data_IF_963373889594
#
_entry.id   IF_963373889594
#
_cell.length_a   1.000
_cell.length_b   1.000
_cell.length_c   1.000
_cell.angle_alpha   90.00
_cell.angle_beta   90.00
_cell.angle_gamma   90.00
#
_symmetry.space_group_name_H-M   'P 1'
#
loop_
_entity.id
_entity.type
_entity.pdbx_description
1 polymer ?
#
# COMPACT_ATOMS: atom_id res chain seq x y z
N UNK A 1 27.58 24.09 10.47
CA UNK A 1 26.60 26.10 10.52
C UNK A 1 25.75 25.65 10.98
N UNK A 2 25.18 26.03 12.25
CA UNK A 2 24.43 26.51 13.39
C UNK A 2 23.18 26.64 12.89
N UNK A 3 22.10 26.45 12.14
CA UNK A 3 20.89 27.79 11.65
C UNK A 3 20.73 28.08 12.81
N UNK A 4 21.10 29.39 12.59
CA UNK A 4 20.12 30.64 13.78
C UNK A 4 18.88 31.16 13.56
N UNK A 5 18.51 30.58 12.56
CA UNK A 5 16.92 31.26 11.86
C UNK A 5 16.38 30.57 12.59
N UNK A 6 15.24 31.17 13.40
CA UNK A 6 14.29 30.09 13.42
C UNK A 6 13.51 28.77 13.32
N UNK A 7 13.16 27.91 14.37
CA UNK A 7 13.36 26.43 13.69
C UNK A 7 11.27 26.56 13.91
N UNK A 8 10.71 26.42 12.01
CA UNK A 8 9.75 26.06 12.00
C UNK A 8 8.94 25.69 12.33
N UNK A 9 7.76 26.06 13.64
CA UNK A 9 7.26 25.16 14.17
C UNK A 9 5.95 24.97 13.70
N UNK A 10 5.40 25.45 12.68
CA UNK A 10 4.39 24.86 11.77
C UNK A 10 4.10 24.08 11.48
N UNK A 11 2.86 23.25 11.23
CA UNK A 11 3.02 21.32 10.61
C UNK A 11 3.24 21.52 9.44
N UNK A 12 2.86 22.47 8.79
CA UNK A 12 3.17 22.89 7.03
C UNK A 12 4.62 22.83 6.72
N UNK A 13 5.51 23.35 7.44
CA UNK A 13 7.17 23.04 6.95
C UNK A 13 7.33 23.79 5.33
N UNK A 14 7.15 24.85 5.11
CA UNK A 14 7.35 25.11 3.85
C UNK A 14 8.49 25.61 3.61
N UNK A 15 9.25 25.61 4.56
CA UNK A 15 10.44 26.47 4.27
C UNK A 15 12.00 25.15 4.39
N UNK A 16 11.45 23.90 4.62
CA UNK A 16 12.14 23.08 5.14
C UNK A 16 12.22 22.07 3.69
N UNK A 17 13.43 21.41 3.38
CA UNK A 17 13.83 20.48 2.01
C UNK A 17 12.80 18.86 2.58
N UNK A 18 12.17 18.11 1.34
CA UNK A 18 11.32 17.60 1.55
C UNK A 18 11.71 16.28 2.74
N UNK A 19 12.88 15.74 2.61
CA UNK A 19 13.69 14.80 3.54
C UNK A 19 14.06 15.56 5.22
N UNK A 20 13.49 16.58 5.59
CA UNK A 20 13.75 17.20 7.10
C UNK A 20 12.32 17.37 7.37
N UNK A 21 11.22 16.71 6.76
CA UNK A 21 10.22 16.68 7.73
C UNK A 21 10.34 16.54 9.02
N UNK A 22 10.35 17.48 10.01
CA UNK A 22 10.72 16.92 11.71
C UNK A 22 9.38 16.77 12.15
N UNK A 23 7.87 17.31 12.10
CA UNK A 23 6.86 16.73 12.85
C UNK A 23 5.72 16.37 11.76
N UNK A 24 5.16 15.64 12.32
CA UNK A 24 3.43 15.32 11.24
C UNK A 24 2.76 14.76 12.10
N UNK A 25 1.82 14.62 11.98
CA UNK A 25 0.51 14.15 12.87
C UNK A 25 0.10 13.06 12.88
N UNK A 26 0.26 12.50 14.22
CA UNK A 26 -0.12 11.63 14.11
C UNK A 26 -1.51 11.78 14.69
N UNK A 27 -2.82 10.19 13.90
CA UNK A 27 -3.67 9.85 14.59
C UNK A 27 -3.55 9.49 15.84
N UNK A 28 -4.61 9.70 17.04
CA UNK A 28 -5.18 9.58 18.13
C UNK A 28 -5.37 8.35 18.33
N UNK A 29 -5.81 7.43 17.54
CA UNK A 29 -6.44 5.97 17.58
C UNK A 29 -4.96 4.97 16.43
N UNK A 30 -4.07 5.42 16.90
CA UNK A 30 -3.08 5.48 15.88
C UNK A 30 -3.61 5.25 14.23
N UNK A 31 -2.09 4.44 13.50
CA UNK A 31 -1.90 4.77 12.13
C UNK A 31 -3.35 4.39 10.96
N UNK A 32 -3.67 3.17 12.17
CA UNK A 32 -4.83 2.70 11.04
C UNK A 32 -6.05 3.54 11.16
N UNK A 33 -6.56 4.36 11.73
CA UNK A 33 -7.47 5.24 11.57
C UNK A 33 -7.91 6.41 10.45
N UNK A 34 -6.29 6.43 9.83
CA UNK A 34 -6.76 6.98 8.25
C UNK A 34 -7.29 6.18 7.55
N UNK A 35 -7.06 4.86 7.34
CA UNK A 35 -7.39 4.06 6.35
C UNK A 35 -8.80 3.45 6.88
N UNK A 36 -9.61 3.47 8.06
CA UNK A 36 -10.74 3.23 8.52
C UNK A 36 -11.28 4.52 7.58
N UNK A 37 -11.37 5.92 7.93
CA UNK A 37 -11.69 7.12 7.48
C UNK A 37 -11.87 6.98 5.98
N UNK A 38 -10.21 6.69 5.71
CA UNK A 38 -10.55 6.24 3.54
C UNK A 38 -11.28 5.48 3.43
N UNK A 39 -11.68 4.07 4.21
CA UNK A 39 -12.79 2.84 3.68
C UNK A 39 -13.93 3.68 3.77
N UNK A 40 -14.48 4.59 4.98
CA UNK A 40 -15.87 5.09 5.19
C UNK A 40 -15.98 6.23 3.99
N UNK A 41 -14.99 6.96 3.59
CA UNK A 41 -15.31 7.56 2.66
C UNK A 41 -15.77 7.16 1.13
N UNK A 42 -14.72 6.22 0.68
CA UNK A 42 -15.19 5.31 -0.42
C UNK A 42 -16.35 4.69 -0.38
N UNK A 43 -16.71 3.79 0.34
CA UNK A 43 -17.97 3.41 0.70
C UNK A 43 -19.44 4.81 0.86
N UNK A 44 -19.18 5.69 1.36
CA UNK A 44 -20.32 7.05 1.62
C UNK A 44 -19.91 7.37 -0.12
N UNK A 45 -18.99 7.42 -1.05
CA UNK A 45 -19.13 7.60 -2.54
C UNK A 45 -19.42 6.51 -3.40
N UNK A 46 -20.15 5.63 -2.71
CA UNK A 46 -20.93 4.22 -3.69
C UNK A 46 -19.45 3.24 -3.95
N UNK A 47 -18.51 3.77 -3.78
CA UNK A 47 -17.38 2.67 -3.70
C UNK A 47 -17.40 1.45 -3.09
N UNK A 48 -17.03 0.06 -3.41
CA UNK A 48 -16.99 -1.26 -2.85
C UNK A 48 -15.38 -1.69 -2.20
N UNK A 49 -15.54 -2.36 -1.45
CA UNK A 49 -14.27 -2.58 -0.53
C UNK A 49 -14.48 -3.81 -0.22
N UNK A 50 -13.38 -5.24 -0.97
CA UNK A 50 -13.56 -6.44 -0.70
C UNK A 50 -12.34 -6.72 -0.17
N UNK A 51 -12.39 -7.29 0.98
CA UNK A 51 -11.63 -8.04 2.39
C UNK A 51 -11.48 -9.27 2.27
N UNK A 52 -10.31 -9.96 2.22
CA UNK A 52 -10.40 -11.25 2.32
C UNK A 52 -10.21 -11.97 0.97
N UNK A 53 -10.13 -10.99 -0.18
CA UNK A 53 -10.44 -10.77 -1.93
C UNK A 53 -8.70 -11.13 -2.35
N UNK A 54 -8.16 -12.12 -2.35
CA UNK A 54 -6.52 -11.67 -3.19
C UNK A 54 -7.33 -11.90 -4.69
N UNK A 55 -6.07 -10.66 -5.12
CA UNK A 55 -5.82 -10.51 -6.65
C UNK A 55 -4.65 -12.03 -6.93
N UNK A 56 -5.35 -12.36 -8.13
CA UNK A 56 -4.51 -13.93 -7.96
C UNK A 56 -4.17 -13.79 -9.84
N UNK A 57 -5.04 -13.29 -10.56
CA UNK A 57 -4.18 -12.90 -11.70
C UNK A 57 -4.80 -11.99 -12.15
N UNK A 58 -4.04 -11.49 -13.62
CA UNK A 58 -4.91 -10.45 -14.43
C UNK A 58 -4.76 -10.86 -16.09
N UNK A 59 -5.97 -10.36 -16.63
CA UNK A 59 -6.49 -10.80 -18.21
C UNK A 59 -6.05 -10.17 -19.09
N UNK A 60 -5.38 -9.79 -20.06
CA UNK A 60 -4.76 -9.18 -20.53
C UNK A 60 -5.30 -9.42 -22.23
N UNK A 61 -5.37 -7.88 -22.66
CA UNK A 61 -6.16 -8.21 -24.28
C UNK A 61 -5.24 -7.13 -25.18
N UNK A 62 -4.67 -7.40 -26.33
CA UNK A 62 -3.93 -6.18 -27.10
C UNK A 62 -3.63 -4.93 -26.12
N UNK A 63 -2.99 -5.52 -25.49
CA UNK A 63 -2.06 -4.80 -24.52
C UNK A 63 -2.76 -3.34 -23.12
N UNK A 64 -4.16 -4.55 -22.97
CA UNK A 64 -4.30 -3.59 -22.30
C UNK A 64 -5.24 -4.80 -21.00
N UNK A 65 -5.47 -3.97 -19.73
CA UNK A 65 -6.11 -5.13 -18.75
C UNK A 65 -7.48 -4.94 -18.61
N UNK A 66 -8.23 -6.33 -18.96
CA UNK A 66 -9.76 -6.22 -19.18
C UNK A 66 -10.34 -6.74 -17.86
N UNK A 67 -9.65 -7.26 -16.92
CA UNK A 67 -10.26 -7.85 -15.47
C UNK A 67 -9.13 -8.36 -15.02
N UNK A 68 -9.28 -8.85 -13.60
CA UNK A 68 -8.64 -9.18 -12.67
C UNK A 68 -9.36 -10.53 -12.01
N UNK A 69 -8.66 -11.72 -11.72
CA UNK A 69 -8.88 -13.20 -11.29
C UNK A 69 -8.68 -12.76 -9.76
N UNK A 70 -9.63 -12.74 -9.00
CA UNK A 70 -9.76 -13.02 -7.46
C UNK A 70 -10.12 -14.04 -7.14
N UNK A 71 -10.17 -14.23 -5.83
CA UNK A 71 -10.23 -15.25 -4.97
C UNK A 71 -10.19 -14.85 -3.82
N UNK A 72 -11.32 -15.31 -3.30
CA UNK A 72 -11.80 -15.51 -1.96
C UNK A 72 -11.01 -16.37 -0.76
N UNK A 73 -10.01 -15.98 -0.01
CA UNK A 73 -9.16 -16.65 0.58
C UNK A 73 -10.17 -17.58 2.02
N UNK A 74 -11.36 -17.01 2.37
CA UNK A 74 -12.07 -17.61 3.34
C UNK A 74 -12.81 -18.80 2.71
N UNK A 75 -13.60 -18.70 1.89
CA UNK A 75 -14.47 -19.51 0.87
C UNK A 75 -13.83 -20.28 -0.17
N UNK A 76 -12.67 -19.99 -0.48
CA UNK A 76 -11.81 -20.49 -1.64
C UNK A 76 -12.58 -20.45 -2.96
N UNK A 77 -13.48 -19.59 -3.04
CA UNK A 77 -14.17 -19.14 -4.58
C UNK A 77 -13.55 -18.24 -5.11
N UNK A 78 -13.50 -18.58 -6.59
CA UNK A 78 -12.35 -17.80 -7.72
C UNK A 78 -13.67 -17.11 -8.67
N UNK A 79 -13.35 -15.81 -8.66
CA UNK A 79 -14.55 -15.06 -10.19
C UNK A 79 -13.40 -13.96 -10.45
N UNK A 80 -13.98 -13.83 -11.81
CA UNK A 80 -13.46 -12.57 -12.93
C UNK A 80 -14.30 -11.10 -12.74
N UNK A 81 -13.45 -10.60 -12.23
CA UNK A 81 -14.12 -9.07 -12.43
C UNK A 81 -13.68 -8.43 -13.50
N UNK A 82 -14.73 -7.91 -14.21
CA UNK A 82 -14.25 -7.03 -15.48
C UNK A 82 -13.81 -5.55 -14.93
N UNK A 83 -12.77 -4.96 -15.72
CA UNK A 83 -12.63 -3.87 -15.44
C UNK A 83 -12.12 -2.97 -16.40
N UNK A 84 -12.24 -1.80 -16.83
CA UNK A 84 -11.72 -0.43 -17.88
C UNK A 84 -10.15 -0.40 -17.44
N UNK A 85 -10.17 0.02 -16.42
CA UNK A 85 -9.07 0.40 -15.55
C UNK A 85 -8.62 -0.46 -14.63
N UNK A 86 -7.38 -0.60 -14.34
CA UNK A 86 -6.51 -1.30 -13.08
C UNK A 86 -5.57 -0.29 -12.34
N UNK A 87 -5.66 -0.23 -11.14
CA UNK A 87 -4.91 0.35 -10.55
C UNK A 87 -4.32 -0.43 -9.24
N UNK A 88 -2.92 -0.66 -9.42
CA UNK A 88 -1.69 -1.79 -8.95
C UNK A 88 -1.19 -0.99 -7.44
N UNK A 89 -1.37 -1.07 -6.66
CA UNK A 89 -0.82 -0.96 -5.30
C UNK A 89 -0.01 -1.98 -4.74
N UNK A 90 -0.22 -3.38 -4.95
CA UNK A 90 0.37 -4.68 -4.98
C UNK A 90 1.59 -4.81 -5.24
N UNK A 91 2.58 -5.32 -4.16
CA UNK A 91 4.05 -5.82 -4.63
C UNK A 91 4.44 -6.21 -6.32
N UNK A 92 5.28 -5.63 -6.17
CA UNK A 92 5.57 -5.49 -7.73
C UNK A 92 6.20 -6.80 -8.33
N UNK A 93 6.45 -7.50 -7.22
CA UNK A 93 6.92 -9.44 -7.55
C UNK A 93 5.23 -9.53 -8.25
N UNK A 94 4.24 -9.84 -6.81
CA UNK A 94 3.09 -10.51 -6.81
C UNK A 94 2.49 -10.17 -8.26
N UNK A 95 2.48 -8.50 -8.58
CA UNK A 95 2.26 -7.84 -9.73
C UNK A 95 2.64 -8.50 -11.06
N UNK A 96 3.87 -8.61 -11.41
CA UNK A 96 4.27 -9.65 -12.49
C UNK A 96 3.98 -10.66 -12.32
N UNK A 97 4.15 -11.56 -11.56
CA UNK A 97 3.55 -13.12 -11.45
C UNK A 97 1.86 -13.18 -11.67
N UNK A 98 1.04 -12.18 -11.38
CA UNK A 98 -0.02 -12.18 -11.63
C UNK A 98 -0.81 -11.78 -13.29
N UNK A 99 0.15 -11.63 -13.71
CA UNK A 99 0.53 -11.02 -15.51
C UNK A 99 0.26 -11.99 -15.90
N UNK A 100 -1.15 -12.82 -17.19
CA UNK A 100 -1.56 -13.97 -17.14
C UNK A 100 -0.92 -14.02 -19.15
N UNK A 101 0.35 -12.64 -19.45
CA UNK A 101 1.05 -12.85 -20.64
C UNK A 101 2.16 -13.31 -20.72
N UNK A 102 3.02 -13.19 -21.22
CA UNK A 102 4.48 -13.53 -21.73
C UNK A 102 5.32 -12.11 -21.28
N UNK A 103 5.55 -12.42 -20.44
CA UNK A 103 6.62 -10.80 -19.00
C UNK A 103 7.81 -11.72 -20.06
N UNK A 104 8.50 -11.09 -20.41
CA UNK A 104 9.95 -10.97 -20.84
C UNK A 104 10.57 -11.49 -19.46
N UNK A 105 11.46 -12.77 -20.09
CA UNK A 105 12.48 -13.55 -19.10
C UNK A 105 12.96 -12.69 -18.19
N UNK A 106 13.65 -11.38 -18.48
CA UNK A 106 14.45 -10.69 -18.13
C UNK A 106 13.42 -10.01 -17.09
N UNK A 107 12.83 -9.25 -17.23
CA UNK A 107 11.42 -8.77 -16.29
C UNK A 107 11.44 -9.52 -15.27
N UNK A 108 10.73 -10.87 -15.52
CA UNK A 108 10.43 -11.68 -14.35
C UNK A 108 11.66 -12.02 -13.52
N UNK A 109 12.94 -12.09 -13.92
CA UNK A 109 14.33 -12.86 -13.11
C UNK A 109 14.08 -10.93 -12.25
N UNK A 110 14.51 -9.93 -12.97
CA UNK A 110 14.25 -8.75 -12.12
C UNK A 110 13.38 -8.34 -10.64
N UNK A 111 12.04 -9.45 -11.48
CA UNK A 111 11.04 -8.54 -10.35
C UNK A 111 10.95 -9.96 -8.98
N UNK A 112 11.08 -11.37 -9.45
CA UNK A 112 11.53 -12.10 -8.78
C UNK A 112 12.83 -11.91 -7.67
N UNK A 113 13.77 -11.23 -8.12
CA UNK A 113 15.05 -10.88 -7.62
C UNK A 113 14.58 -9.26 -6.39
N UNK A 114 13.84 -8.62 -6.50
CA UNK A 114 13.74 -8.23 -5.19
C UNK A 114 13.32 -8.27 -4.38
N UNK A 115 14.33 -7.69 -3.58
CA UNK A 115 14.28 -7.75 -1.88
C UNK A 115 13.48 -6.72 -1.15
N UNK A 116 12.42 -7.27 -0.25
CA UNK A 116 11.70 -6.46 0.66
C UNK A 116 12.46 -6.62 1.60
N UNK A 117 12.27 -5.39 2.57
CA UNK A 117 13.04 -5.44 3.43
C UNK A 117 12.06 -5.93 4.84
N UNK A 118 12.44 -6.66 5.86
CA UNK A 118 11.22 -6.99 6.95
C UNK A 118 11.67 -6.27 8.16
N UNK A 119 10.83 -5.74 9.15
CA UNK A 119 10.59 -5.51 9.89
C UNK A 119 10.15 -6.13 10.87
N UNK A 120 10.66 -6.08 12.51
CA UNK A 120 9.80 -6.37 13.53
C UNK A 120 9.59 -5.29 14.43
N UNK A 121 8.41 -5.29 14.76
CA UNK A 121 7.74 -4.41 15.75
C UNK A 121 7.68 -5.02 17.16
N UNK A 122 8.43 -5.16 17.97
CA UNK A 122 8.01 -5.19 19.35
C UNK A 122 7.57 -4.77 20.58
N UNK A 123 5.66 -4.27 20.92
CA UNK A 123 5.17 -3.41 21.89
C UNK A 123 5.32 -3.94 23.08
N UNK A 124 6.28 -3.22 24.23
CA UNK A 124 6.23 -3.50 25.22
C UNK A 124 5.22 -2.24 26.34
N UNK A 125 4.23 -3.06 26.87
CA UNK A 125 3.61 -2.39 28.04
C UNK A 125 3.91 -2.44 29.37
N UNK A 126 4.40 -1.38 29.86
CA UNK A 126 4.65 -0.84 30.72
C UNK A 126 3.99 -0.02 32.18
N UNK A 127 4.12 -0.87 33.47
CA UNK A 127 2.97 0.25 34.02
C UNK A 127 3.92 1.24 34.57
N UNK A 128 5.64 0.98 34.78
CA UNK A 128 6.21 1.88 34.83
C UNK A 128 7.78 1.31 34.62
N UNK A 129 8.33 2.25 34.04
CA UNK A 129 9.59 2.25 33.57
C UNK A 129 10.43 2.46 34.58
N UNK A 130 11.22 1.72 35.23
CA UNK A 130 12.39 2.11 36.21
C UNK A 130 13.80 2.18 35.46
N UNK A 131 13.72 3.42 35.15
CA UNK A 131 16.03 4.13 34.73
C UNK A 131 16.01 4.36 35.80
#
# INVERSE_FOLDING_TARGET
>A
VRNIVGKDSSIAQKSTGTSLIEQFMYPKFGPGQMWEEVSRIIRAKGGEIYLSHKVTGLNGHENRIIGVKVKNILTGEETTKKADYCFSTMPVRDLVESLAGDVPRDVQQVANGLIYRDFITVALLLKKLKI
#
